data_IF_043575895137
#
_entry.id   IF_043575895137
#
_cell.length_a   1.000
_cell.length_b   1.000
_cell.length_c   1.000
_cell.angle_alpha   90.00
_cell.angle_beta   90.00
_cell.angle_gamma   90.00
#
_symmetry.space_group_name_H-M   'P 1'
#
loop_
_entity.id
_entity.type
_entity.pdbx_description
1 polymer ?
#
# COMPACT_ATOMS: atom_id res chain seq x y z
N UNK A 1 -23.96 6.51 -4.66
CA UNK A 1 -24.50 5.91 -4.79
C UNK A 1 -25.86 5.18 -4.71
N UNK A 2 -26.35 5.51 -3.41
CA UNK A 2 -27.73 4.44 -3.70
C UNK A 2 -28.59 5.14 -4.47
N UNK A 3 -28.67 6.78 -4.98
CA UNK A 3 -29.19 7.10 -6.47
C UNK A 3 -28.75 6.59 -8.06
N UNK A 4 -27.49 6.51 -8.19
CA UNK A 4 -27.21 6.05 -8.99
C UNK A 4 -27.87 4.44 -9.72
N UNK A 5 -28.30 3.45 -8.86
CA UNK A 5 -29.16 2.62 -9.06
C UNK A 5 -30.29 2.90 -9.86
N UNK A 6 -31.19 3.75 -9.47
CA UNK A 6 -32.56 4.23 -9.75
C UNK A 6 -32.33 4.69 -11.06
N UNK A 7 -30.91 4.55 -12.02
CA UNK A 7 -31.27 5.40 -13.34
C UNK A 7 -30.53 4.50 -14.50
N UNK A 8 -31.25 2.83 -14.36
CA UNK A 8 -30.82 1.67 -15.15
C UNK A 8 -29.75 1.63 -16.20
N UNK A 9 -28.49 2.37 -15.28
CA UNK A 9 -27.23 2.14 -15.95
C UNK A 9 -26.98 0.62 -15.74
N UNK A 10 -26.15 -0.22 -16.15
CA UNK A 10 -26.13 -1.85 -15.21
C UNK A 10 -24.53 -1.45 -14.72
N UNK A 11 -24.47 -1.21 -13.28
CA UNK A 11 -23.36 -0.66 -12.30
C UNK A 11 -22.73 -2.35 -12.30
N UNK A 12 -21.58 -2.02 -11.87
CA UNK A 12 -21.13 -3.50 -11.79
C UNK A 12 -20.79 -3.45 -9.54
N UNK A 13 -22.00 -4.09 -9.38
CA UNK A 13 -22.02 -3.92 -7.83
C UNK A 13 -20.81 -4.69 -7.28
N UNK A 14 -20.28 -5.30 -7.79
CA UNK A 14 -19.26 -6.51 -6.91
C UNK A 14 -17.91 -5.55 -7.40
N UNK A 15 -17.53 -4.75 -8.18
CA UNK A 15 -16.40 -3.76 -8.64
C UNK A 15 -16.99 -2.76 -7.26
N UNK A 16 -17.65 -2.05 -7.20
CA UNK A 16 -18.06 -0.84 -6.64
C UNK A 16 -18.22 -1.47 -5.13
N UNK A 17 -18.30 -2.61 -4.61
CA UNK A 17 -18.27 -3.39 -3.49
C UNK A 17 -16.80 -3.37 -2.96
N UNK A 18 -16.11 -3.81 -3.70
CA UNK A 18 -14.28 -4.53 -4.02
C UNK A 18 -13.55 -2.86 -3.13
N UNK A 19 -13.92 -1.63 -4.64
CA UNK A 19 -13.80 0.06 -4.42
C UNK A 19 -14.26 0.25 -3.14
N UNK A 20 -15.02 0.61 -2.17
CA UNK A 20 -15.48 0.60 -1.04
C UNK A 20 -14.96 0.06 0.03
N UNK A 21 -14.10 -0.89 -0.29
CA UNK A 21 -13.15 -1.67 0.68
C UNK A 21 -12.01 -1.37 0.94
N UNK A 22 -11.29 -0.88 -0.46
CA UNK A 22 -10.40 -0.91 -1.02
C UNK A 22 -9.78 1.35 -0.39
N UNK A 23 -11.33 1.57 -0.74
CA UNK A 23 -11.07 3.02 -0.18
C UNK A 23 -10.99 3.36 1.60
N UNK A 24 -11.71 1.77 2.53
CA UNK A 24 -11.68 2.36 4.11
C UNK A 24 -10.09 1.93 4.37
N UNK A 25 -9.53 0.71 3.46
CA UNK A 25 -8.07 0.79 3.80
C UNK A 25 -6.97 1.81 4.08
N UNK A 26 -7.48 3.07 2.45
CA UNK A 26 -6.41 4.06 2.58
C UNK A 26 -6.97 4.62 3.74
N UNK A 27 -8.29 5.25 3.70
CA UNK A 27 -8.45 6.55 5.41
C UNK A 27 -7.85 5.41 6.68
N UNK A 28 -8.08 4.25 6.89
CA UNK A 28 -7.40 3.27 8.08
C UNK A 28 -8.51 3.28 8.79
N UNK A 29 -9.72 3.32 8.60
CA UNK A 29 -10.62 2.60 9.03
C UNK A 29 -11.42 1.79 9.61
N UNK A 30 -10.82 1.08 9.97
CA UNK A 30 -10.37 -0.20 10.49
C UNK A 30 -11.76 -1.00 11.03
N UNK A 31 -12.79 0.17 11.80
CA UNK A 31 -14.14 -0.11 11.87
C UNK A 31 -14.62 -0.07 10.79
N UNK A 32 -14.96 0.62 10.10
CA UNK A 32 -15.29 1.01 8.35
C UNK A 32 -14.82 -0.51 7.42
N UNK A 33 -14.00 -0.76 8.04
CA UNK A 33 -13.55 -1.77 6.72
C UNK A 33 -14.11 -3.47 7.55
N UNK A 34 -14.01 -3.49 8.67
CA UNK A 34 -14.82 -4.50 9.76
C UNK A 34 -16.09 -5.14 9.31
N UNK A 35 -16.95 -3.51 9.31
CA UNK A 35 -18.02 -3.79 8.98
C UNK A 35 -18.38 -4.13 7.68
N UNK A 36 -17.99 -3.07 6.58
CA UNK A 36 -18.33 -3.45 5.27
C UNK A 36 -18.03 -4.78 5.29
N UNK A 37 -17.08 -5.64 5.39
CA UNK A 37 -17.12 -7.42 5.51
C UNK A 37 -17.93 -7.55 6.27
N UNK A 38 -18.65 -7.22 6.94
CA UNK A 38 -19.07 -8.35 7.41
C UNK A 38 -21.08 -8.02 7.34
N UNK A 39 -21.29 -7.20 5.86
CA UNK A 39 -21.87 -6.83 5.29
C UNK A 39 -22.21 -7.67 4.01
N UNK A 40 -20.94 -8.44 3.62
CA UNK A 40 -20.67 -9.21 2.20
C UNK A 40 -21.33 -10.94 2.46
N UNK A 41 -22.47 -10.97 1.60
CA UNK A 41 -22.82 -12.19 1.48
C UNK A 41 -22.16 -13.15 1.10
N UNK A 42 -21.95 -14.40 1.03
CA UNK A 42 -21.00 -16.02 0.59
C UNK A 42 -20.90 -15.54 -0.88
N UNK A 43 -21.91 -15.48 -1.61
CA UNK A 43 -21.71 -15.14 -2.94
C UNK A 43 -21.45 -13.67 -3.39
N UNK A 44 -21.03 -12.66 -2.78
CA UNK A 44 -20.01 -11.64 -3.03
C UNK A 44 -18.61 -12.23 -2.44
N UNK A 45 -18.55 -12.65 -1.50
CA UNK A 45 -16.91 -13.19 -1.41
C UNK A 45 -16.44 -14.44 -2.20
N UNK A 46 -17.03 -14.65 -2.90
CA UNK A 46 -16.57 -15.62 -4.23
C UNK A 46 -16.27 -14.81 -5.71
N UNK A 47 -16.72 -13.62 -5.52
CA UNK A 47 -16.54 -12.43 -6.71
C UNK A 47 -14.84 -12.03 -6.65
N UNK A 48 -14.35 -12.32 -7.60
CA UNK A 48 -12.66 -11.99 -7.69
C UNK A 48 -12.34 -10.48 -7.15
N UNK A 49 -13.01 -9.42 -8.08
CA UNK A 49 -12.85 -7.97 -7.74
C UNK A 49 -12.66 -8.09 -5.70
N UNK A 50 -14.03 -8.43 -5.30
CA UNK A 50 -14.06 -8.36 -3.46
C UNK A 50 -12.88 -9.91 -2.96
N UNK A 51 -12.67 -10.83 -3.58
CA UNK A 51 -11.26 -11.29 -3.52
C UNK A 51 -10.20 -10.50 -3.09
N UNK A 52 -10.12 -10.08 -4.36
CA UNK A 52 -8.69 -8.73 -4.47
C UNK A 52 -8.63 -8.03 -3.31
N UNK A 53 -9.79 -7.20 -2.61
CA UNK A 53 -9.92 -6.68 -1.96
C UNK A 53 -9.82 -6.86 -0.39
N UNK A 54 -10.13 -8.12 -0.42
CA UNK A 54 -10.13 -8.58 0.86
C UNK A 54 -8.92 -9.38 1.32
N UNK A 55 -7.89 -9.84 -0.06
CA UNK A 55 -6.92 -10.32 0.21
C UNK A 55 -5.41 -8.57 0.40
N UNK A 56 -5.56 -7.64 -0.43
CA UNK A 56 -4.97 -6.72 0.18
C UNK A 56 -5.39 -6.42 1.54
N UNK A 57 -6.49 -6.17 1.93
CA UNK A 57 -6.85 -6.05 3.44
C UNK A 57 -6.12 -7.01 4.30
N UNK A 58 -6.30 -8.81 4.38
CA UNK A 58 -5.24 -9.67 4.81
C UNK A 58 -3.96 -9.12 4.87
N UNK A 59 -3.13 -8.68 3.81
CA UNK A 59 -1.74 -8.02 3.59
C UNK A 59 -1.54 -7.41 4.22
N UNK A 60 -1.84 -6.19 4.36
CA UNK A 60 -1.93 -4.91 5.31
C UNK A 60 -2.16 -5.59 6.81
N UNK A 61 -2.95 -6.37 7.16
CA UNK A 61 -3.26 -6.48 8.58
C UNK A 61 -2.58 -7.08 8.68
N UNK A 62 -1.35 -8.07 7.93
CA UNK A 62 -0.42 -9.31 8.45
C UNK A 62 0.76 -8.46 8.50
N UNK A 63 1.25 -7.48 7.65
CA UNK A 63 2.29 -6.72 7.20
C UNK A 63 2.72 -7.21 6.02
N UNK A 64 2.57 -8.36 5.43
CA UNK A 64 3.07 -8.71 4.38
C UNK A 64 2.92 -7.76 2.85
N UNK A 65 4.23 -7.16 2.82
CA UNK A 65 4.60 -6.62 1.83
C UNK A 65 4.50 -7.00 0.42
N UNK A 66 5.62 -8.26 0.58
CA UNK A 66 5.51 -8.98 -0.79
C UNK A 66 4.19 -9.25 -1.60
N UNK A 67 2.91 -9.43 -0.83
CA UNK A 67 1.98 -9.82 -1.31
C UNK A 67 1.10 -9.00 -1.60
N UNK A 68 0.92 -8.01 -0.74
CA UNK A 68 0.62 -6.67 -0.70
C UNK A 68 0.84 -5.95 -2.62
N UNK A 69 2.22 -6.08 -2.63
CA UNK A 69 2.87 -5.42 -4.14
C UNK A 69 2.79 -6.23 -5.25
N UNK A 70 2.57 -7.64 -5.01
CA UNK A 70 1.94 -8.06 -6.38
C UNK A 70 0.38 -8.33 -6.18
N UNK A 71 -0.36 -7.56 -5.23
CA UNK A 71 -1.68 -7.49 -5.70
C UNK A 71 -1.94 -6.33 -6.15
N UNK A 72 -1.06 -5.42 -5.51
CA UNK A 72 -1.06 -4.25 -6.16
C UNK A 72 -0.92 -3.87 -8.18
N UNK A 73 0.38 -4.58 -8.39
CA UNK A 73 0.07 -4.84 -9.27
C UNK A 73 -0.55 -5.36 -10.21
N UNK A 74 -1.51 -6.48 -9.75
CA UNK A 74 -2.40 -7.15 -10.73
C UNK A 74 -3.31 -6.98 -10.14
N UNK A 75 -3.80 -5.65 -9.72
CA UNK A 75 -5.02 -5.13 -9.52
C UNK A 75 -6.05 -4.84 -10.24
N UNK A 76 -7.36 -5.55 -10.40
CA UNK A 76 -8.38 -5.45 -11.18
C UNK A 76 -9.13 -4.22 -11.62
N UNK A 77 -9.51 -4.07 -12.69
CA UNK A 77 -10.57 -2.91 -13.32
C UNK A 77 -9.51 -1.64 -12.63
N UNK A 78 -9.86 -0.24 -12.31
CA UNK A 78 -9.71 0.86 -11.77
C UNK A 78 -8.81 0.36 -10.52
N UNK A 79 -8.65 -0.64 -9.98
CA UNK A 79 -8.32 -1.04 -8.24
C UNK A 79 -6.72 -0.30 -7.83
N UNK A 80 -5.83 -0.40 -8.81
CA UNK A 80 -4.97 0.30 -8.65
C UNK A 80 -4.80 1.73 -8.52
N UNK A 81 -5.34 2.61 -9.30
CA UNK A 81 -5.46 4.22 -8.76
C UNK A 81 -6.29 4.28 -7.27
N UNK A 82 -7.39 2.89 -6.72
CA UNK A 82 -7.36 3.29 -5.21
C UNK A 82 -6.61 2.77 -4.35
N UNK A 83 -5.84 2.33 -4.37
CA UNK A 83 -3.93 1.68 -4.03
C UNK A 83 -3.15 2.61 -3.76
N UNK A 84 -2.90 3.59 -5.09
CA UNK A 84 -2.06 4.47 -5.19
C UNK A 84 -2.58 5.37 -3.96
N UNK A 85 -3.26 5.68 -3.63
CA UNK A 85 -3.28 6.58 -2.14
C UNK A 85 -2.77 6.03 -1.30
N UNK A 86 -2.58 5.20 -1.30
CA UNK A 86 -1.60 4.31 -0.04
C UNK A 86 -0.27 3.54 0.10
N UNK A 87 -0.35 3.44 -1.55
CA UNK A 87 0.76 2.73 -1.66
C UNK A 87 2.00 3.33 -1.27
N UNK A 88 2.06 4.66 -0.99
CA UNK A 88 3.37 5.09 -0.98
C UNK A 88 3.85 4.90 0.65
N UNK A 89 2.78 4.88 1.41
CA UNK A 89 2.66 4.73 3.27
C UNK A 89 3.32 3.02 2.98
N UNK A 90 2.82 2.30 2.35
CA UNK A 90 3.07 0.96 2.36
C UNK A 90 4.39 0.83 2.08
N UNK A 91 5.05 1.56 0.81
CA UNK A 91 6.84 1.59 0.55
C UNK A 91 7.29 1.56 2.03
N UNK A 92 7.16 2.97 2.61
CA UNK A 92 8.09 3.45 3.40
C UNK A 92 8.09 2.55 4.32
N UNK A 93 6.86 2.07 4.80
CA UNK A 93 6.94 0.78 5.99
C UNK A 93 7.55 -0.70 5.48
N UNK A 94 7.25 -0.88 4.12
CA UNK A 94 7.84 -2.40 4.06
C UNK A 94 9.41 -2.09 3.32
N UNK A 95 10.10 -0.51 3.45
CA UNK A 95 11.35 -0.53 3.28
C UNK A 95 12.40 -0.69 4.70
N UNK A 96 11.23 0.20 5.46
CA UNK A 96 12.02 -0.16 6.96
C UNK A 96 12.12 -1.39 7.45
N UNK A 97 11.07 -2.67 6.49
CA UNK A 97 11.33 -3.95 7.00
C UNK A 97 12.66 -4.82 6.23
N UNK A 98 13.06 -4.10 5.21
CA UNK A 98 13.75 -4.46 4.15
C UNK A 98 15.38 -3.95 4.90
N UNK A 99 15.08 -2.71 5.36
CA UNK A 99 16.38 -2.14 6.12
C UNK A 99 16.88 -2.87 6.82
N UNK A 100 15.65 -3.56 7.99
CA UNK A 100 16.01 -4.42 9.22
C UNK A 100 16.82 -6.17 8.79
N UNK A 101 16.16 -6.38 7.79
CA UNK A 101 16.31 -7.58 6.97
C UNK A 101 17.46 -8.14 6.01
N UNK A 102 17.62 -6.68 5.51
CA UNK A 102 19.43 -7.14 4.53
C UNK A 102 20.38 -6.16 4.89
N UNK A 103 20.74 -5.91 6.10
CA UNK A 103 22.10 -5.15 6.10
C UNK A 103 23.10 -5.71 5.61
N UNK A 104 24.25 -5.11 5.38
CA UNK A 104 24.82 -3.65 5.49
C UNK A 104 23.97 -2.85 4.22
N UNK A 105 23.67 -3.47 3.35
CA UNK A 105 22.99 -2.57 2.05
C UNK A 105 21.95 -3.69 1.32
N UNK A 106 21.37 -3.22 0.37
CA UNK A 106 20.66 -3.90 -0.44
C UNK A 106 20.18 -2.96 -1.59
N UNK A 107 20.71 -4.00 -2.69
CA UNK A 107 20.06 -3.49 -3.74
C UNK A 107 19.19 -2.92 -4.35
N UNK A 108 19.20 -1.70 -5.48
CA UNK A 108 18.01 -0.97 -5.66
C UNK A 108 17.34 -1.60 -6.77
N UNK A 109 17.82 -2.63 -7.28
CA UNK A 109 17.63 -3.71 -8.70
C UNK A 109 16.11 -4.09 -7.63
N UNK A 110 16.43 -4.77 -6.56
CA UNK A 110 15.92 -5.59 -5.49
C UNK A 110 14.65 -5.01 -5.02
N UNK A 111 15.10 -3.84 -4.71
CA UNK A 111 13.75 -2.40 -3.75
C UNK A 111 13.05 -2.21 -4.61
N UNK A 112 13.10 -1.67 -6.53
CA UNK A 112 12.24 -1.74 -6.98
C UNK A 112 11.28 -2.50 -7.66
N UNK A 113 11.92 -3.74 -7.66
CA UNK A 113 11.11 -5.12 -8.03
C UNK A 113 10.50 -5.64 -7.03
N UNK A 114 10.58 -5.73 -5.54
CA UNK A 114 9.83 -5.86 -4.45
C UNK A 114 9.02 -4.94 -4.10
N UNK A 115 8.95 -3.64 -3.92
CA UNK A 115 8.33 -2.60 -3.99
C UNK A 115 7.26 -1.79 -5.48
N UNK A 116 7.43 -2.56 -6.40
CA UNK A 116 6.75 -2.29 -7.16
C UNK A 116 7.26 -0.70 -7.84
N UNK A 117 8.33 -0.41 -7.86
CA UNK A 117 8.27 0.52 -8.79
C UNK A 117 8.52 0.46 -10.25
N UNK A 118 7.76 1.59 -11.17
CA UNK A 118 7.62 1.00 -12.21
C UNK A 118 9.20 1.40 -13.20
N UNK A 119 10.11 1.84 -12.63
CA UNK A 119 11.27 2.35 -13.05
C UNK A 119 12.34 3.05 -12.10
N UNK A 120 13.73 2.73 -12.31
CA UNK A 120 14.83 3.03 -11.39
C UNK A 120 14.94 4.48 -11.04
N UNK A 121 13.76 5.64 -12.07
CA UNK A 121 14.30 7.37 -11.57
C UNK A 121 13.20 7.16 -10.69
N UNK A 122 11.97 6.54 -10.40
CA UNK A 122 11.21 6.50 -9.32
C UNK A 122 11.45 6.07 -8.13
N UNK A 123 11.29 5.31 -8.03
CA UNK A 123 12.79 4.63 -6.95
C UNK A 123 13.42 5.34 -6.14
N UNK A 124 14.43 6.03 -6.95
CA UNK A 124 15.18 7.18 -7.01
C UNK A 124 14.92 8.53 -6.07
N UNK A 125 13.19 8.99 -7.23
CA UNK A 125 12.92 9.93 -6.58
C UNK A 125 12.30 9.66 -5.43
N UNK A 126 11.31 8.18 -5.33
CA UNK A 126 10.39 8.38 -3.56
C UNK A 126 12.13 8.22 -2.59
N UNK A 127 13.37 7.47 -2.65
CA UNK A 127 13.93 8.01 -1.78
C UNK A 127 14.68 9.59 -1.67
N UNK A 128 14.83 10.24 -2.44
CA UNK A 128 14.96 11.25 -2.27
C UNK A 128 13.76 12.23 -1.28
N UNK A 129 12.33 11.98 -1.33
CA UNK A 129 11.48 12.59 -0.82
C UNK A 129 11.11 11.82 0.38
N UNK A 130 11.36 10.87 0.83
CA UNK A 130 11.94 10.84 1.93
C UNK A 130 13.08 10.66 2.74
N UNK A 131 14.37 11.42 2.39
CA UNK A 131 15.00 11.72 2.85
C UNK A 131 16.42 10.94 3.01
N UNK A 132 15.88 9.19 1.93
CA UNK A 132 16.62 8.06 2.60
C UNK A 132 17.52 7.42 0.83
N UNK A 133 17.80 8.35 0.43
CA UNK A 133 19.29 8.26 -1.14
C UNK A 133 20.45 8.27 -0.31
N UNK A 134 20.81 7.16 0.41
CA UNK A 134 21.87 6.87 0.96
C UNK A 134 22.78 6.09 0.00
N UNK A 135 23.47 6.08 -0.79
CA UNK A 135 24.50 5.34 -1.76
C UNK A 135 25.59 4.98 -1.53
N UNK A 136 25.95 3.39 -1.71
CA UNK A 136 27.47 3.21 -0.98
C UNK A 136 28.88 4.02 -1.90
N UNK A 137 29.28 4.55 -1.43
CA UNK A 137 30.44 5.37 -2.06
C UNK A 137 31.37 4.44 -3.39
N UNK A 138 31.29 2.93 -3.20
CA UNK A 138 31.92 2.21 -3.65
C UNK A 138 31.13 1.43 -5.05
N UNK A 139 29.57 1.41 -4.43
CA UNK A 139 28.97 1.25 -5.35
C UNK A 139 27.14 1.04 -5.40
N UNK A 140 26.97 2.35 -6.14
CA UNK A 140 25.68 3.22 -6.31
C UNK A 140 24.53 2.51 -6.61
N UNK A 141 24.68 1.06 -7.16
CA UNK A 141 23.49 0.53 -7.14
C UNK A 141 23.15 -0.17 -6.06
N UNK A 142 23.79 0.04 -4.65
CA UNK A 142 23.17 -0.26 -3.68
C UNK A 142 23.33 0.78 -2.71
N UNK A 143 22.08 0.55 -1.35
CA UNK A 143 21.60 1.56 -0.78
C UNK A 143 22.28 1.13 0.62
N UNK A 144 22.99 2.01 1.57
CA UNK A 144 23.21 1.93 2.62
C UNK A 144 22.05 1.96 3.42
N UNK A 145 21.60 0.69 4.05
CA UNK A 145 20.28 0.63 4.70
C UNK A 145 20.32 1.00 6.18
N UNK A 146 21.54 1.16 7.08
CA UNK A 146 21.86 1.95 7.75
C UNK A 146 21.30 3.26 8.24
N UNK A 147 21.73 3.83 6.82
CA UNK A 147 21.68 5.39 7.00
C UNK A 147 20.59 5.76 6.30
N UNK A 148 19.86 5.29 5.67
CA UNK A 148 18.39 5.18 5.29
C UNK A 148 17.58 4.81 6.45
N UNK A 149 17.56 3.66 7.11
CA UNK A 149 16.41 3.67 8.10
C UNK A 149 16.42 4.72 9.17
N UNK A 150 17.27 5.52 9.34
CA UNK A 150 16.82 6.55 10.17
C UNK A 150 16.24 7.32 9.83
N UNK A 151 16.21 7.95 8.53
CA UNK A 151 15.19 8.71 7.49
C UNK A 151 14.28 8.43 7.46
N UNK A 152 14.07 6.70 7.23
CA UNK A 152 12.57 6.39 6.83
C UNK A 152 11.72 5.99 7.87
N UNK A 153 12.59 5.96 9.46
CA UNK A 153 11.80 6.02 10.77
C UNK A 153 10.92 7.45 11.46
N UNK A 154 11.04 8.28 10.45
CA UNK A 154 11.01 9.63 10.45
C UNK A 154 9.66 9.98 9.70
N UNK A 155 10.08 9.30 8.36
CA UNK A 155 9.48 9.50 7.32
C UNK A 155 7.86 8.45 7.39
N UNK A 156 7.67 7.63 8.39
CA UNK A 156 6.79 6.59 8.81
C UNK A 156 5.68 7.64 9.25
N UNK A 157 6.48 9.17 10.65
CA UNK A 157 5.53 9.66 11.35
C UNK A 157 4.52 10.57 10.47
N UNK A 158 5.03 10.87 9.22
CA UNK A 158 4.14 11.55 8.26
C UNK A 158 2.91 10.99 8.02
N UNK A 159 3.18 9.54 7.73
CA UNK A 159 2.19 8.39 7.51
C UNK A 159 0.96 8.06 8.74
N UNK A 160 1.63 8.29 10.06
CA UNK A 160 0.35 8.06 11.39
C UNK A 160 -0.48 8.53 10.84
N UNK A 161 -2.00 8.01 11.00
CA UNK A 161 -3.37 8.55 11.58
C UNK A 161 -3.12 10.04 12.51
N UNK A 162 -3.26 10.69 11.94
CA UNK A 162 -3.73 12.45 12.97
C UNK A 162 -4.91 12.19 13.55
N UNK A 163 -5.03 11.59 14.62
CA UNK A 163 -6.11 11.85 14.97
C UNK A 163 -7.10 12.75 14.85
N UNK A 164 -8.18 12.89 14.41
CA UNK A 164 -9.31 14.10 14.86
C UNK A 164 -9.48 15.26 15.93
N UNK A 165 -8.47 14.11 16.73
CA UNK A 165 -8.23 15.09 18.19
C UNK A 165 -7.44 15.71 18.43
N UNK A 166 -6.03 15.50 17.65
CA UNK A 166 -4.69 15.88 17.52
C UNK A 166 -4.07 15.38 18.37
N UNK A 167 -4.22 14.23 19.05
CA UNK A 167 -3.02 13.78 19.93
C UNK A 167 -2.42 12.96 19.54
N UNK A 168 -0.89 13.16 19.34
CA UNK A 168 0.22 12.00 19.14
C UNK A 168 0.53 11.13 20.49
N UNK A 169 0.63 9.88 20.52
CA UNK A 169 1.41 8.77 21.10
C UNK A 169 2.35 8.17 20.40
#
# INVERSE_FOLDING_TARGET
LRGLYASKIPGNVMEFTAYRILYFLHTQNWADVNSAMSELTGEQKENEFIQHALQVRSSLATSNYHRFFYLYKTAPNMGGYLMDQFVERERVQSLLILCKAYRPDLSLEFIQNELAFESREELIKFLKEQNALFLKANNSDFLDVKSAHSSLTESVKKYKKIDIKGQVY
#
